data_IF_672968101103
#
_entry.id   IF_672968101103
#
_cell.length_a   1.000
_cell.length_b   1.000
_cell.length_c   1.000
_cell.angle_alpha   90.00
_cell.angle_beta   90.00
_cell.angle_gamma   90.00
#
_symmetry.space_group_name_H-M   'P 1'
#
loop_
_entity.id
_entity.type
_entity.pdbx_description
1 polymer ?
#
# COMPACT_ATOMS: atom_id res chain seq x y z
N UNK A 1 -10.29 -32.63 20.29
CA UNK A 1 -9.58 -31.54 19.28
C UNK A 1 -8.31 -31.36 18.48
N UNK A 2 -8.91 -31.66 17.42
CA UNK A 2 -7.32 -31.55 16.12
C UNK A 2 -6.69 -30.56 16.25
N UNK A 3 -5.47 -30.30 16.57
CA UNK A 3 -4.72 -29.02 16.70
C UNK A 3 -4.76 -28.91 15.07
N UNK A 4 -5.57 -27.50 14.78
CA UNK A 4 -4.70 -27.77 12.84
C UNK A 4 -3.29 -27.38 12.78
N UNK A 5 -2.66 -27.98 11.92
CA UNK A 5 -2.08 -27.82 11.34
C UNK A 5 -1.26 -26.28 11.08
N UNK A 6 -0.52 -25.80 11.58
CA UNK A 6 0.30 -24.35 11.47
C UNK A 6 0.38 -24.29 9.76
N UNK A 7 -0.31 -23.77 8.98
CA UNK A 7 -0.12 -23.41 7.47
C UNK A 7 1.35 -22.83 7.31
N UNK A 8 2.12 -23.61 6.34
CA UNK A 8 3.42 -24.21 6.02
C UNK A 8 3.60 -22.41 5.38
N UNK A 9 4.76 -21.31 5.44
CA UNK A 9 4.80 -20.40 5.49
C UNK A 9 5.19 -20.33 3.85
N UNK A 10 4.99 -19.57 3.31
CA UNK A 10 5.46 -18.93 1.99
C UNK A 10 6.63 -17.82 1.34
N UNK A 11 7.55 -18.70 0.86
CA UNK A 11 8.49 -18.18 0.78
C UNK A 11 8.90 -16.74 -0.65
N UNK A 12 8.80 -15.39 -0.05
CA UNK A 12 8.44 -14.28 -1.37
C UNK A 12 9.93 -13.84 -1.07
N UNK A 13 10.26 -13.06 -2.44
CA UNK A 13 10.92 -12.27 -2.68
C UNK A 13 10.99 -11.20 -3.17
N UNK A 14 11.76 -9.97 -1.92
CA UNK A 14 11.16 -8.59 -1.75
C UNK A 14 11.97 -7.75 -2.76
N UNK A 15 11.26 -7.10 -3.73
CA UNK A 15 12.39 -5.83 -4.63
C UNK A 15 12.03 -4.46 -3.96
N UNK A 16 13.06 -4.21 -3.18
CA UNK A 16 12.84 -2.37 -2.64
C UNK A 16 13.41 -1.52 -4.21
N UNK A 17 12.70 -0.45 -3.98
CA UNK A 17 12.26 0.56 -4.78
C UNK A 17 12.77 1.96 -3.95
N UNK A 18 13.10 2.93 -4.62
CA UNK A 18 13.67 4.17 -4.33
C UNK A 18 13.21 5.39 -5.62
N UNK A 19 12.90 6.50 -5.28
CA UNK A 19 12.48 7.55 -6.04
C UNK A 19 13.33 8.45 -4.89
N UNK A 20 14.66 9.44 -5.61
CA UNK A 20 15.27 10.38 -4.96
C UNK A 20 14.70 12.06 -5.67
N UNK A 21 13.99 11.95 -6.51
CA UNK A 21 13.24 13.37 -7.09
C UNK A 21 11.61 13.13 -7.18
N UNK A 22 11.07 14.12 -7.14
CA UNK A 22 9.50 13.96 -7.15
C UNK A 22 9.38 13.88 -9.07
N UNK A 23 8.35 13.21 -8.83
CA UNK A 23 7.92 13.41 -10.79
C UNK A 23 7.67 14.99 -11.00
N UNK A 24 7.99 15.17 -12.63
CA UNK A 24 7.68 16.75 -12.76
C UNK A 24 6.30 16.90 -13.03
N UNK A 25 5.55 15.79 -13.10
CA UNK A 25 3.67 15.59 -13.20
C UNK A 25 2.99 14.87 -12.80
N UNK A 26 1.67 15.37 -12.54
CA UNK A 26 0.84 14.41 -11.86
C UNK A 26 0.24 13.37 -12.83
N UNK A 27 0.10 12.46 -13.02
CA UNK A 27 -0.87 11.73 -13.88
C UNK A 27 -2.07 12.33 -13.91
N UNK A 28 -3.34 12.52 -14.87
CA UNK A 28 -4.28 13.19 -15.12
C UNK A 28 -5.39 12.34 -14.19
N UNK A 29 -6.35 12.93 -13.62
CA UNK A 29 -7.88 11.93 -12.98
C UNK A 29 -8.49 11.46 -14.53
N UNK A 30 -8.67 10.26 -14.01
CA UNK A 30 -9.53 9.72 -15.55
C UNK A 30 -10.85 10.25 -15.24
N UNK A 31 -11.18 9.97 -16.42
CA UNK A 31 -12.65 10.94 -17.27
C UNK A 31 -13.71 9.26 -16.93
N UNK A 32 -14.86 10.20 -16.31
CA UNK A 32 -16.04 9.55 -16.41
C UNK A 32 -16.64 8.57 -15.09
N UNK A 33 -15.20 7.92 -13.85
CA UNK A 33 -15.62 7.91 -12.56
C UNK A 33 -15.75 8.61 -11.88
N UNK A 34 -16.50 9.05 -10.77
CA UNK A 34 -16.65 10.40 -9.54
C UNK A 34 -15.30 9.16 -8.45
N UNK A 35 -14.40 10.08 -8.97
CA UNK A 35 -13.17 9.66 -8.06
C UNK A 35 -13.32 10.61 -6.45
N UNK A 36 -12.75 10.07 -5.20
CA UNK A 36 -12.58 11.02 -4.35
C UNK A 36 -11.21 10.18 -2.98
N UNK A 37 -10.22 11.02 -3.13
CA UNK A 37 -9.01 10.02 -2.30
C UNK A 37 -9.06 11.01 -1.42
N UNK A 38 -9.49 10.52 0.21
CA UNK A 38 -9.90 11.33 1.04
C UNK A 38 -8.69 10.55 2.44
N UNK A 39 -7.77 11.65 3.14
CA UNK A 39 -7.34 11.00 4.14
C UNK A 39 -7.48 10.65 5.18
N UNK A 40 -7.70 9.74 5.80
CA UNK A 40 -8.46 8.77 6.80
C UNK A 40 -7.68 9.48 7.97
N UNK A 41 -8.11 9.94 9.64
CA UNK A 41 -7.86 10.68 10.56
C UNK A 41 -8.25 9.53 11.39
N UNK A 42 -8.12 9.13 12.62
CA UNK A 42 -8.70 7.96 13.42
C UNK A 42 -9.89 7.16 12.77
N UNK A 43 -9.07 6.29 11.71
CA UNK A 43 -10.16 5.31 10.95
C UNK A 43 -10.86 4.67 11.85
N UNK A 44 -11.73 4.21 12.07
CA UNK A 44 -12.02 2.72 12.70
C UNK A 44 -11.63 1.61 12.31
N UNK A 45 -11.35 0.84 13.37
CA UNK A 45 -10.25 -0.69 12.97
C UNK A 45 -10.79 -1.52 11.89
N UNK A 46 -12.23 -1.38 12.29
CA UNK A 46 -12.93 -2.59 11.32
C UNK A 46 -12.81 -2.12 9.63
N UNK A 47 -12.97 -0.53 9.37
CA UNK A 47 -12.66 -0.14 8.63
C UNK A 47 -10.94 -0.34 7.53
N UNK A 48 -10.12 -0.45 9.06
CA UNK A 48 -9.24 -0.55 8.10
C UNK A 48 -8.76 -2.13 8.05
N UNK A 49 -9.42 -3.13 9.01
CA UNK A 49 -9.38 -4.56 8.35
C UNK A 49 -10.08 -5.06 6.87
N UNK A 50 -11.08 -4.14 7.14
CA UNK A 50 -11.66 -4.34 5.53
C UNK A 50 -10.73 -3.96 4.78
N UNK A 51 -10.06 -2.58 4.58
CA UNK A 51 -9.42 -2.40 3.59
C UNK A 51 -8.40 -3.21 3.02
N UNK A 52 -7.52 -3.52 4.09
CA UNK A 52 -6.48 -4.28 4.12
C UNK A 52 -6.75 -6.06 3.63
N UNK A 53 -7.88 -6.55 4.31
CA UNK A 53 -8.43 -7.95 3.36
C UNK A 53 -8.66 -7.60 2.08
N UNK A 54 -9.76 -6.61 1.77
CA UNK A 54 -10.25 -6.59 0.33
C UNK A 54 -8.88 -6.25 -0.74
N UNK A 55 -7.80 -5.51 -0.65
CA UNK A 55 -6.73 -5.10 -1.52
C UNK A 55 -5.64 -6.48 -1.37
N UNK A 56 -5.39 -6.60 0.18
CA UNK A 56 -4.25 -7.24 0.25
C UNK A 56 -4.17 -8.89 0.68
N UNK A 57 -6.04 -9.49 0.82
CA UNK A 57 -6.10 -11.08 0.65
C UNK A 57 -5.36 -11.86 -0.40
N UNK A 58 -5.87 -11.31 -1.81
CA UNK A 58 -4.59 -12.07 -2.85
C UNK A 58 -3.31 -11.75 -2.92
N UNK A 59 -2.84 -11.05 -2.09
CA UNK A 59 -1.00 -10.89 -2.40
C UNK A 59 -0.64 -11.29 -0.78
N UNK A 60 -1.37 -12.01 -0.12
CA UNK A 60 -1.22 -12.71 1.30
C UNK A 60 -0.50 -11.55 2.18
N UNK A 61 -0.81 -10.30 1.91
CA UNK A 61 -0.79 -9.48 3.17
C UNK A 61 -0.33 -9.91 4.31
N UNK A 62 0.35 -10.21 5.79
CA UNK A 62 0.28 -10.81 6.61
C UNK A 62 0.65 -9.70 7.72
N UNK A 63 1.27 -8.73 7.91
CA UNK A 63 1.79 -8.03 9.11
C UNK A 63 0.45 -7.05 9.84
N UNK A 64 -0.41 -6.92 9.34
CA UNK A 64 -1.49 -6.24 10.22
C UNK A 64 -2.29 -7.08 10.18
N UNK A 65 -2.76 -8.04 9.59
CA UNK A 65 -3.93 -9.09 10.09
C UNK A 65 -3.50 -9.58 11.56
N UNK A 66 -1.62 -9.83 11.56
CA UNK A 66 -1.47 -10.57 12.90
C UNK A 66 -1.73 -9.80 14.10
N UNK A 67 -1.87 -8.38 14.01
CA UNK A 67 -1.91 -7.39 14.57
C UNK A 67 -2.79 -7.57 16.00
N UNK A 68 -2.97 -7.50 17.50
CA UNK A 68 -3.84 -7.60 17.96
C UNK A 68 -4.86 -5.66 17.75
N UNK A 69 -6.04 -5.73 18.29
CA UNK A 69 -6.70 -4.61 18.85
C UNK A 69 -5.82 -3.50 18.42
N UNK A 70 -5.63 -3.20 19.81
CA UNK A 70 -4.90 -2.75 20.71
C UNK A 70 -3.57 -1.98 19.85
N UNK A 71 -2.80 -3.08 19.23
CA UNK A 71 -1.55 -2.60 18.63
C UNK A 71 -1.85 -1.84 17.25
N UNK A 72 -2.76 -2.45 16.51
CA UNK A 72 -3.34 -1.99 15.34
C UNK A 72 -3.43 -0.56 15.34
N UNK A 73 -4.67 -0.47 16.31
CA UNK A 73 -4.87 1.01 16.65
C UNK A 73 -3.50 1.95 16.88
N UNK A 74 -3.10 1.48 17.40
CA UNK A 74 -1.44 2.17 17.79
C UNK A 74 -0.60 2.45 16.84
N UNK A 75 -0.49 1.66 16.18
CA UNK A 75 0.04 1.77 14.44
C UNK A 75 -1.15 2.48 13.22
N UNK A 76 -1.84 2.58 12.85
CA UNK A 76 -2.63 2.75 12.43
C UNK A 76 -3.43 4.57 12.71
N UNK A 77 -3.32 5.06 14.67
CA UNK A 77 -3.86 6.46 14.65
C UNK A 77 -1.82 6.90 15.32
N UNK A 78 -0.85 6.61 15.13
CA UNK A 78 0.29 7.00 15.02
C UNK A 78 0.32 8.03 14.06
N UNK A 79 0.90 9.47 14.46
CA UNK A 79 1.28 10.52 13.77
C UNK A 79 1.89 10.37 12.81
N UNK A 80 2.83 9.64 13.08
CA UNK A 80 3.88 8.88 12.04
C UNK A 80 3.40 7.57 10.91
N UNK A 81 2.16 7.66 11.01
CA UNK A 81 1.56 6.56 9.83
C UNK A 81 -0.07 8.04 9.10
N UNK A 82 0.50 7.74 7.84
CA UNK A 82 -0.25 8.26 6.79
C UNK A 82 -0.99 7.61 6.05
N UNK A 83 -2.66 7.19 6.20
CA UNK A 83 -3.76 6.81 5.69
C UNK A 83 -4.66 7.63 4.41
N UNK A 84 -4.67 7.36 3.15
CA UNK A 84 -5.57 7.78 2.54
C UNK A 84 -6.75 6.38 1.76
N UNK A 85 -7.51 6.73 1.35
CA UNK A 85 -8.67 6.11 0.79
C UNK A 85 -9.22 6.26 -0.73
N UNK A 86 -8.81 5.81 -1.43
CA UNK A 86 -9.63 6.11 -2.85
C UNK A 86 -11.43 5.70 -2.73
N UNK A 87 -11.91 6.71 -3.07
CA UNK A 87 -13.53 6.15 -3.60
C UNK A 87 -14.04 6.29 -4.77
N UNK A 88 -14.91 5.68 -5.46
CA UNK A 88 -14.96 5.23 -7.00
C UNK A 88 -16.43 5.01 -6.94
N UNK A 89 -17.14 5.94 -7.21
CA UNK A 89 -18.69 6.10 -7.27
C UNK A 89 -19.16 6.05 -6.29
N UNK A 90 -18.51 6.37 -4.76
CA UNK A 90 -18.83 6.68 -3.66
C UNK A 90 -18.98 5.12 -2.58
N UNK A 91 -18.31 4.20 -3.68
CA UNK A 91 -17.34 2.79 -2.89
C UNK A 91 -15.93 3.00 -2.91
N UNK A 92 -15.72 2.50 -1.33
CA UNK A 92 -14.29 2.37 -1.39
C UNK A 92 -12.96 1.35 -2.36
N UNK A 93 -12.60 2.01 -2.87
CA UNK A 93 -11.88 0.98 -3.90
C UNK A 93 -10.48 0.56 -3.87
N UNK A 94 -9.74 1.37 -3.01
CA UNK A 94 -8.11 1.39 -2.68
C UNK A 94 -7.97 1.75 -1.70
N UNK A 95 -6.87 2.10 -1.06
CA UNK A 95 -5.63 2.64 0.25
C UNK A 95 -4.41 2.87 -0.28
N UNK A 96 -4.03 3.22 0.51
CA UNK A 96 -2.23 3.39 0.97
C UNK A 96 -2.00 4.04 2.18
N UNK A 97 -1.05 3.47 2.76
CA UNK A 97 -0.45 3.47 3.74
C UNK A 97 1.15 4.19 3.80
N UNK A 98 2.00 5.29 4.26
CA UNK A 98 2.45 6.12 4.66
C UNK A 98 3.49 5.85 5.69
N UNK A 99 4.43 5.31 5.90
CA UNK A 99 5.53 5.84 7.48
C UNK A 99 6.26 6.27 6.65
N UNK A 100 6.34 7.69 7.74
CA UNK A 100 6.98 9.37 8.37
C UNK A 100 7.67 8.79 9.19
N UNK A 101 8.43 7.62 9.85
CA UNK A 101 8.89 7.65 11.08
C UNK A 101 10.31 7.87 11.17
N UNK A 102 10.43 7.68 9.44
CA UNK A 102 11.89 8.06 8.98
C UNK A 102 12.45 9.44 8.38
N UNK A 103 11.55 10.47 8.57
CA UNK A 103 11.54 11.89 8.41
C UNK A 103 12.75 12.64 8.74
N UNK A 104 13.25 13.37 8.43
CA UNK A 104 13.32 14.08 6.82
C UNK A 104 14.00 12.83 5.60
N UNK A 105 14.50 11.96 6.21
CA UNK A 105 15.13 10.81 5.30
C UNK A 105 14.27 10.33 4.38
N UNK A 106 13.36 9.74 5.02
CA UNK A 106 12.97 9.09 4.02
C UNK A 106 11.49 8.75 4.41
N UNK A 107 10.14 8.22 3.18
CA UNK A 107 9.28 8.36 3.25
C UNK A 107 8.80 6.64 2.84
N UNK A 108 8.34 5.85 3.03
CA UNK A 108 8.09 4.38 2.63
C UNK A 108 6.70 4.33 2.47
N UNK A 109 6.14 4.39 1.02
CA UNK A 109 4.73 3.47 0.94
C UNK A 109 4.65 2.08 0.80
N UNK A 110 4.32 1.89 2.35
CA UNK A 110 3.99 0.30 2.91
C UNK A 110 3.13 -0.46 2.15
N UNK A 111 1.54 0.22 1.95
CA UNK A 111 1.16 -0.25 1.49
C UNK A 111 0.31 0.40 0.51
N UNK A 112 -0.30 -0.22 -0.69
CA UNK A 112 -1.07 0.49 -1.99
C UNK A 112 -1.69 -0.72 -2.84
N UNK A 113 -2.98 -0.07 -2.82
CA UNK A 113 -3.66 -1.15 -3.83
C UNK A 113 -4.97 -0.93 -4.29
N UNK A 114 -5.55 -1.50 -5.03
CA UNK A 114 -6.84 -1.84 -5.15
C UNK A 114 -7.53 -2.65 -5.05
N UNK A 115 -8.75 -2.59 -4.79
CA UNK A 115 -9.58 -4.41 -4.22
C UNK A 115 -9.84 -4.94 -5.81
N UNK A 116 -10.04 -5.79 -5.90
CA UNK A 116 -10.40 -6.65 -7.12
C UNK A 116 -10.99 -6.03 -8.03
N UNK A 117 -12.71 -5.71 -7.95
CA UNK A 117 -13.86 -5.36 -8.18
C UNK A 117 -13.12 -3.92 -9.36
N UNK A 118 -11.92 -3.08 -8.45
CA UNK A 118 -11.61 -1.46 -9.07
C UNK A 118 -11.03 -1.86 -9.83
N UNK A 119 -9.99 -3.09 -10.24
CA UNK A 119 -8.49 -3.33 -10.82
C UNK A 119 -8.69 -3.31 -12.59
N UNK A 120 -8.30 -3.48 -13.03
CA UNK A 120 -8.31 -3.35 -14.78
C UNK A 120 -9.02 -2.43 -15.25
N UNK A 121 -9.43 -0.91 -14.03
CA UNK A 121 -9.93 0.17 -15.22
C UNK A 121 -9.39 1.31 -15.12
N UNK A 122 -8.46 0.80 -15.52
CA UNK A 122 -7.25 2.44 -15.78
C UNK A 122 -6.81 3.27 -14.41
N UNK A 123 -7.35 2.57 -13.13
CA UNK A 123 -7.22 3.49 -11.98
C UNK A 123 -5.86 3.44 -11.10
N UNK A 124 -5.22 2.27 -11.59
CA UNK A 124 -3.76 2.40 -10.37
C UNK A 124 -2.60 3.57 -10.57
N UNK A 125 -2.48 3.91 -11.69
CA UNK A 125 -1.48 4.87 -12.47
C UNK A 125 -1.70 6.14 -11.66
N UNK A 126 -3.20 6.44 -11.80
CA UNK A 126 -3.29 8.05 -11.04
C UNK A 126 -3.53 7.56 -9.55
N UNK A 127 -3.77 6.51 -9.15
CA UNK A 127 -3.90 6.14 -8.08
C UNK A 127 -2.66 6.59 -7.36
N UNK A 128 -1.82 5.41 -7.70
CA UNK A 128 -0.13 5.70 -7.56
C UNK A 128 0.55 6.81 -7.64
N UNK A 129 -0.02 7.77 -8.94
CA UNK A 129 0.23 9.55 -8.85
C UNK A 129 0.19 9.71 -7.44
N UNK A 130 -0.75 9.62 -7.59
CA UNK A 130 -1.38 10.66 -5.86
C UNK A 130 -0.88 10.23 -4.53
N UNK A 131 -0.51 8.97 -4.44
CA UNK A 131 -0.24 8.44 -3.52
C UNK A 131 1.73 8.77 -3.47
N UNK A 132 2.35 8.81 -4.61
CA UNK A 132 3.82 9.58 -4.41
C UNK A 132 3.89 11.23 -4.42
N UNK A 133 2.74 11.89 -4.67
CA UNK A 133 2.66 13.08 -4.35
C UNK A 133 2.46 13.53 -3.04
N UNK A 134 2.08 12.26 -2.05
CA UNK A 134 1.69 12.90 -0.61
C UNK A 134 2.35 12.60 0.39
N UNK A 135 2.92 11.65 -0.94
CA UNK A 135 4.63 11.07 -0.08
C UNK A 135 5.88 12.53 -0.03
N UNK A 136 5.95 12.93 -1.18
CA UNK A 136 6.66 14.18 -0.94
C UNK A 136 6.04 15.23 -0.37
N UNK A 137 4.91 15.52 -0.21
CA UNK A 137 4.28 16.69 0.08
C UNK A 137 4.96 16.54 2.05
N UNK A 138 5.54 15.45 2.44
CA UNK A 138 6.28 15.19 3.60
C UNK A 138 7.78 15.93 3.75
N UNK A 139 8.31 16.19 2.20
CA UNK A 139 9.27 16.72 2.06
C UNK A 139 10.71 15.93 2.47
N UNK A 140 10.65 14.73 1.99
CA UNK A 140 11.67 13.51 2.54
C UNK A 140 12.97 13.35 1.47
N UNK A 141 14.07 13.56 1.63
CA UNK A 141 14.88 13.42 1.00
C UNK A 141 14.51 12.03 -0.36
N UNK A 142 13.90 10.97 0.18
CA UNK A 142 13.55 9.63 -0.94
C UNK A 142 12.66 9.35 -0.06
N UNK A 143 11.81 8.72 -1.27
CA UNK A 143 10.36 8.25 -1.03
C UNK A 143 10.53 6.70 -1.96
N UNK A 144 10.36 5.67 -0.81
CA UNK A 144 10.81 4.44 -1.44
C UNK A 144 9.29 3.46 -1.24
N UNK A 145 8.96 2.46 -1.73
CA UNK A 145 8.08 1.52 -1.99
C UNK A 145 8.66 0.15 -2.79
N UNK A 146 7.63 -1.20 -2.16
CA UNK A 146 8.54 -2.48 -2.03
C UNK A 146 7.20 -3.30 -2.79
N UNK A 147 7.70 -4.41 -3.65
CA UNK A 147 7.02 -5.61 -4.22
C UNK A 147 7.41 -6.65 -4.04
N UNK A 148 6.34 -8.09 -4.22
CA UNK A 148 7.52 -9.00 -3.74
C UNK A 148 6.63 -10.11 -4.95
N UNK A 149 7.06 -11.62 -4.89
CA UNK A 149 6.61 -12.33 -5.87
C UNK A 149 5.39 -12.95 -5.68
N UNK A 150 4.46 -12.08 -4.76
CA UNK A 150 3.23 -12.69 -4.57
C UNK A 150 2.30 -11.69 -4.48
N UNK A 151 2.75 -10.22 -5.14
CA UNK A 151 1.79 -8.82 -5.72
C UNK A 151 1.62 -9.18 -6.91
N UNK A 152 0.80 -8.50 -7.20
CA UNK A 152 0.99 -8.26 -9.09
C UNK A 152 1.62 -7.97 -9.92
N UNK A 153 2.04 -9.05 -10.78
CA UNK A 153 3.15 -9.20 -11.68
C UNK A 153 3.23 -7.83 -12.61
N UNK A 154 2.13 -7.11 -12.35
CA UNK A 154 2.27 -5.42 -13.12
C UNK A 154 2.57 -4.52 -12.22
N UNK A 155 2.83 -4.81 -10.73
CA UNK A 155 3.15 -3.94 -9.74
C UNK A 155 4.90 -3.19 -9.96
N UNK A 156 5.67 -4.41 -10.33
CA UNK A 156 6.98 -3.91 -10.55
C UNK A 156 7.34 -2.56 -11.74
N UNK A 157 6.26 -3.07 -12.73
CA UNK A 157 6.64 -2.40 -13.57
C UNK A 157 6.25 -0.98 -13.70
N UNK A 158 4.77 -0.93 -13.24
CA UNK A 158 4.24 0.34 -12.59
C UNK A 158 5.05 1.23 -12.15
N UNK A 159 5.43 0.52 -10.95
CA UNK A 159 6.87 1.38 -10.30
C UNK A 159 8.02 1.96 -10.86
N UNK A 160 8.26 1.20 -11.61
CA UNK A 160 9.28 1.61 -12.81
C UNK A 160 9.23 2.66 -13.44
N UNK A 161 7.88 2.66 -14.15
CA UNK A 161 7.05 3.52 -14.80
C UNK A 161 6.99 4.82 -14.14
N UNK A 162 6.48 4.87 -12.81
CA UNK A 162 6.21 5.89 -12.40
C UNK A 162 7.59 7.09 -11.70
N UNK A 163 9.10 5.97 -12.22
CA UNK A 163 10.24 6.75 -11.57
C UNK A 163 11.16 6.08 -10.63
N UNK A 164 10.37 4.96 -9.49
CA UNK A 164 11.50 4.13 -8.61
C UNK A 164 12.24 3.09 -9.75
N UNK A 165 13.24 3.29 -8.71
CA UNK A 165 13.85 2.33 -9.43
C UNK A 165 14.17 1.04 -8.22
N UNK A 166 14.68 -0.04 -8.49
CA UNK A 166 15.45 -1.16 -7.90
C UNK A 166 16.35 -0.66 -7.40
N UNK A 167 16.76 -0.93 -5.52
CA UNK A 167 18.02 -0.89 -4.85
C UNK A 167 18.74 -1.79 -4.35
N UNK A 168 17.74 -2.99 -4.11
CA UNK A 168 18.23 -4.13 -3.23
C UNK A 168 16.74 -5.29 -3.72
N UNK A 169 17.19 -6.18 -3.01
CA UNK A 169 16.40 -7.30 -2.80
C UNK A 169 16.05 -8.26 -1.30
N UNK A 170 15.58 -8.89 -1.00
CA UNK A 170 15.39 -9.43 0.62
C UNK A 170 14.74 -10.84 -0.15
N UNK A 171 14.67 -11.96 1.24
CA UNK A 171 13.40 -12.74 1.08
C UNK A 171 12.78 -12.61 2.41
N UNK A 172 11.25 -12.97 2.31
CA UNK A 172 10.64 -13.04 3.29
C UNK A 172 9.76 -14.51 3.96
N UNK A 173 9.31 -14.67 4.51
CA UNK A 173 8.44 -15.97 4.98
C UNK A 173 7.02 -15.30 5.02
N UNK A 174 6.36 -15.19 4.25
CA UNK A 174 4.98 -14.99 4.60
C UNK A 174 3.45 -16.11 5.20
N UNK A 175 2.86 -15.55 5.83
CA UNK A 175 1.78 -16.39 6.06
C UNK A 175 0.32 -16.62 5.59
N UNK A 176 0.16 -17.76 4.70
CA UNK A 176 -0.94 -17.28 3.86
C UNK A 176 -2.52 -16.88 4.19
N UNK A 177 -3.35 -16.72 3.64
CA UNK A 177 -4.44 -16.69 3.86
C UNK A 177 -5.14 -17.56 3.45
N UNK A 178 -5.84 -18.26 5.16
CA UNK A 178 -7.02 -19.27 4.40
C UNK A 178 -8.08 -18.96 3.33
#
# INVERSE_FOLDING_TARGET
MARRAKPALIKARVTHLEMDAMPPHRVPMPVGPRLALMQARNMPLAFYRYLYEQVGRAHHWSLRRSLGDAELVATIHSPTTGIAVLYVDGSPAGFYELDLSQLPKKVEIVYFGLAPDFQGRGLARFFLSETIFAAWAHDPETVAIHTNTLDSPLALRLYQKMGFSPVGWSEEEVEPWA
#
